data_IF_099650841351
#
_entry.id   IF_099650841351
#
_cell.length_a   1.000
_cell.length_b   1.000
_cell.length_c   1.000
_cell.angle_alpha   90.00
_cell.angle_beta   90.00
_cell.angle_gamma   90.00
#
_symmetry.space_group_name_H-M   'P 1'
#
loop_
_entity.id
_entity.type
_entity.pdbx_description
1 polymer ?
#
# COMPACT_ATOMS: atom_id res chain seq x y z
N UNK A 1 -5.57 2.05 23.68
CA UNK A 1 -6.51 2.32 22.92
C UNK A 1 -6.00 2.37 21.06
N UNK A 2 -6.60 1.77 20.56
CA UNK A 2 -6.45 2.35 19.26
C UNK A 2 -6.30 3.14 18.60
N UNK A 3 -4.93 4.12 18.13
CA UNK A 3 -5.13 5.19 17.36
C UNK A 3 -6.34 5.55 16.69
N UNK A 4 -7.21 6.62 17.22
CA UNK A 4 -8.35 6.81 16.16
C UNK A 4 -8.44 6.90 14.79
N UNK A 5 -7.25 7.34 14.39
CA UNK A 5 -7.05 7.57 12.80
C UNK A 5 -7.10 5.93 12.54
N UNK A 6 -7.03 4.88 13.24
CA UNK A 6 -7.04 3.59 12.87
C UNK A 6 -8.30 2.83 12.23
N UNK A 7 -8.93 3.14 12.73
CA UNK A 7 -10.73 2.64 12.87
C UNK A 7 -11.16 3.36 11.31
N UNK A 8 -11.09 4.48 11.27
CA UNK A 8 -11.55 5.41 10.58
C UNK A 8 -10.91 4.98 9.53
N UNK A 9 -9.76 5.01 9.91
CA UNK A 9 -8.69 4.35 8.26
C UNK A 9 -9.07 2.94 7.48
N UNK A 10 -9.39 1.76 8.27
CA UNK A 10 -10.06 1.07 8.15
C UNK A 10 -11.20 1.06 7.22
N UNK A 11 -12.06 1.49 8.45
CA UNK A 11 -13.72 1.98 7.77
C UNK A 11 -14.01 2.67 5.95
N UNK A 12 -12.75 3.27 6.21
CA UNK A 12 -12.66 3.82 4.69
C UNK A 12 -12.34 3.20 3.75
N UNK A 13 -11.28 2.11 3.83
CA UNK A 13 -10.63 1.93 2.70
C UNK A 13 -11.11 -0.08 2.45
N UNK A 14 -12.00 -0.27 3.90
CA UNK A 14 -12.22 -2.15 3.90
C UNK A 14 -13.20 -2.33 2.24
N UNK A 15 -14.22 -1.36 2.16
CA UNK A 15 -15.25 -1.69 0.81
C UNK A 15 -14.24 -1.81 -0.12
N UNK A 16 -12.94 -1.47 -0.75
CA UNK A 16 -12.33 -1.18 -1.50
C UNK A 16 -11.06 -2.55 -1.53
N UNK A 17 -10.28 -2.88 -0.28
CA UNK A 17 -9.87 -4.04 -0.15
C UNK A 17 -10.90 -5.36 -0.21
N UNK A 18 -11.98 -5.01 0.02
CA UNK A 18 -13.15 -6.34 -0.15
C UNK A 18 -12.66 -6.73 -1.86
N UNK A 19 -13.62 -5.71 -2.44
CA UNK A 19 -13.39 -5.89 -3.91
C UNK A 19 -12.14 -6.18 -4.66
N UNK A 20 -11.06 -5.80 -4.20
CA UNK A 20 -9.67 -6.04 -5.16
C UNK A 20 -9.52 -7.80 -4.66
N UNK A 21 -9.81 -8.03 -3.68
CA UNK A 21 -9.83 -9.59 -2.35
C UNK A 21 -10.43 -10.28 -3.25
N UNK A 22 -11.57 -10.13 -4.17
CA UNK A 22 -12.63 -10.97 -4.55
C UNK A 22 -11.89 -11.46 -6.37
N UNK A 23 -11.10 -10.66 -6.66
CA UNK A 23 -10.64 -10.74 -8.17
C UNK A 23 -9.04 -11.17 -7.71
N UNK A 24 -8.31 -10.78 -6.45
CA UNK A 24 -6.89 -11.22 -6.29
C UNK A 24 -6.79 -12.91 -5.45
N UNK A 25 -8.05 -12.74 -4.97
CA UNK A 25 -8.01 -13.96 -3.68
C UNK A 25 -7.37 -13.91 -2.79
N UNK A 26 -6.24 -11.83 -2.40
CA UNK A 26 -5.76 -11.62 -1.22
C UNK A 26 -7.09 -11.08 -0.16
N UNK A 27 -6.55 -12.03 1.03
CA UNK A 27 -7.36 -11.59 2.12
C UNK A 27 -7.32 -10.05 2.41
N UNK A 28 -9.10 -9.08 2.15
CA UNK A 28 -8.99 -7.67 2.54
C UNK A 28 -8.09 -7.29 3.80
N UNK A 29 -8.52 -7.89 4.93
CA UNK A 29 -6.72 -7.49 5.77
C UNK A 29 -5.64 -6.83 5.52
N UNK A 30 -5.00 -7.99 5.05
CA UNK A 30 -4.01 -7.74 4.21
C UNK A 30 -3.68 -6.52 3.24
N UNK A 31 -4.48 -6.29 2.48
CA UNK A 31 -4.46 -4.91 1.54
C UNK A 31 -5.08 -3.92 2.81
N UNK A 32 -5.59 -3.81 3.27
CA UNK A 32 -6.00 -2.85 4.61
C UNK A 32 -4.10 -2.65 5.22
N UNK A 33 -3.89 -3.70 5.79
CA UNK A 33 -2.77 -3.94 6.52
C UNK A 33 -1.01 -2.88 5.26
N UNK A 34 -1.60 -3.29 4.23
CA UNK A 34 -0.11 -3.06 3.35
C UNK A 34 -0.72 -1.50 3.35
N UNK A 35 -2.09 -1.14 2.48
CA UNK A 35 -2.16 0.56 2.69
C UNK A 35 -2.21 1.27 3.69
N UNK A 36 -2.12 0.77 5.10
CA UNK A 36 -1.60 1.15 6.18
C UNK A 36 -0.14 1.43 6.37
N UNK A 37 0.17 0.56 6.11
CA UNK A 37 2.12 0.60 5.98
C UNK A 37 2.55 1.95 5.41
N UNK A 38 2.11 1.90 4.34
CA UNK A 38 2.30 2.82 3.11
C UNK A 38 2.09 4.15 3.64
N UNK A 39 0.77 4.18 3.99
CA UNK A 39 -0.40 5.60 4.40
C UNK A 39 0.25 6.03 6.09
N UNK A 40 0.79 5.10 6.54
CA UNK A 40 1.08 5.67 7.90
C UNK A 40 -0.42 5.99 8.44
N UNK A 41 -1.52 4.96 8.16
CA UNK A 41 -2.96 4.82 8.55
C UNK A 41 -3.67 5.83 8.10
N UNK A 42 -3.07 6.33 6.68
CA UNK A 42 -3.78 7.83 6.01
C UNK A 42 -3.32 8.95 6.63
N UNK A 43 -2.34 8.97 7.51
CA UNK A 43 -1.42 10.48 8.09
C UNK A 43 -0.65 10.89 7.11
N UNK A 44 0.21 9.82 6.50
CA UNK A 44 1.02 10.60 5.60
C UNK A 44 0.99 10.13 4.20
N UNK A 45 -0.13 10.09 3.61
CA UNK A 45 -0.76 9.96 2.10
C UNK A 45 0.12 11.02 1.33
N UNK A 46 0.62 11.10 -0.15
CA UNK A 46 0.74 11.65 -1.00
C UNK A 46 -0.16 12.56 -1.23
N UNK A 47 0.05 13.81 -1.31
CA UNK A 47 -0.51 14.95 -1.48
C UNK A 47 -0.38 15.83 -2.50
N UNK A 48 -1.51 16.05 -3.29
CA UNK A 48 -1.05 17.60 -4.78
C UNK A 48 -0.96 18.45 -4.17
N UNK A 49 -0.14 19.53 -5.07
CA UNK A 49 -0.08 20.77 -4.45
C UNK A 49 -0.88 21.76 -3.89
N UNK A 50 -2.08 21.25 -3.83
CA UNK A 50 -3.02 22.03 -3.33
C UNK A 50 -3.51 21.54 -1.91
N UNK A 51 -2.61 20.14 -1.12
CA UNK A 51 -3.13 19.67 -0.52
C UNK A 51 -4.03 18.43 -0.42
N UNK A 52 -5.12 18.43 -1.31
CA UNK A 52 -5.90 17.31 -1.65
C UNK A 52 -5.10 16.04 -1.54
N UNK A 53 -5.74 15.29 -1.51
CA UNK A 53 -5.31 13.32 -1.38
C UNK A 53 -5.13 13.51 -2.95
N UNK A 54 -3.54 12.54 -2.70
CA UNK A 54 -3.86 12.32 -4.29
C UNK A 54 -4.65 10.72 -4.59
N UNK A 55 -4.99 9.81 -3.39
CA UNK A 55 -5.25 8.58 -3.00
C UNK A 55 -4.35 7.62 -3.41
N UNK A 56 -3.08 8.01 -3.26
CA UNK A 56 -2.36 7.01 -3.76
C UNK A 56 -1.62 6.43 -2.69
N UNK A 57 -2.77 5.34 -2.09
CA UNK A 57 -2.07 5.13 -0.20
C UNK A 57 -1.13 3.83 -0.54
N UNK A 58 -0.63 3.32 -1.42
CA UNK A 58 0.51 2.59 -1.77
C UNK A 58 1.56 2.96 -2.29
N UNK A 59 1.94 4.57 -2.61
CA UNK A 59 3.25 4.59 -3.01
C UNK A 59 3.72 4.51 -4.29
N UNK A 60 2.75 3.91 -5.29
CA UNK A 60 3.16 3.49 -6.46
C UNK A 60 3.19 4.60 -7.21
N UNK A 61 4.71 4.47 -7.91
CA UNK A 61 5.54 5.52 -8.49
C UNK A 61 4.72 5.41 -9.98
N UNK A 62 4.75 6.52 -11.18
CA UNK A 62 4.40 6.67 -11.98
C UNK A 62 5.33 6.24 -13.01
N UNK A 63 5.84 5.14 -13.46
CA UNK A 63 6.67 4.45 -14.09
C UNK A 63 6.31 5.23 -15.63
N UNK A 64 7.22 5.02 -17.03
CA UNK A 64 6.97 5.05 -18.46
C UNK A 64 5.60 4.53 -19.07
N UNK A 65 5.08 3.44 -18.54
CA UNK A 65 4.02 3.75 -18.92
C UNK A 65 2.76 4.30 -18.50
N UNK A 66 2.48 4.49 -17.07
CA UNK A 66 1.30 5.15 -17.03
C UNK A 66 1.19 6.60 -17.40
N UNK A 67 0.06 7.16 -18.23
CA UNK A 67 -0.27 8.18 -18.87
C UNK A 67 -1.67 8.82 -17.90
N UNK A 68 -1.99 8.34 -16.46
CA UNK A 68 -2.91 9.01 -15.47
C UNK A 68 -2.14 10.06 -15.08
N UNK A 69 -2.81 10.75 -14.19
CA UNK A 69 -2.61 11.90 -13.56
C UNK A 69 -1.69 11.42 -12.54
N UNK A 70 -0.44 12.24 -12.18
CA UNK A 70 0.74 12.12 -11.05
C UNK A 70 0.96 13.27 -10.19
N UNK A 71 1.58 12.86 -9.11
CA UNK A 71 2.06 13.88 -7.90
C UNK A 71 3.39 13.65 -7.95
N UNK A 72 4.43 14.52 -7.82
CA UNK A 72 5.23 14.97 -7.26
C UNK A 72 5.70 15.29 -6.27
N UNK A 73 6.45 13.65 -5.35
CA UNK A 73 6.74 14.06 -3.47
C UNK A 73 8.59 13.29 -3.26
N UNK A 74 8.67 14.12 -2.58
CA UNK A 74 10.22 14.23 -2.12
C UNK A 74 9.95 12.54 -1.05
N UNK A 75 10.50 11.59 -1.58
CA UNK A 75 11.17 10.88 -0.32
C UNK A 75 12.24 10.30 -0.04
N UNK A 76 12.16 9.09 0.54
CA UNK A 76 13.67 9.19 1.36
C UNK A 76 13.98 7.17 0.57
N UNK A 77 14.79 7.46 0.06
CA UNK A 77 15.12 5.79 -0.72
C UNK A 77 16.36 5.53 -0.44
N UNK A 78 16.64 3.88 -0.53
CA UNK A 78 18.04 3.58 -0.02
C UNK A 78 19.34 3.59 -1.35
N UNK A 79 19.68 4.00 -1.23
CA UNK A 79 21.12 3.94 -2.21
C UNK A 79 22.32 3.80 -1.69
N UNK A 80 22.59 2.27 -2.03
CA UNK A 80 23.91 1.74 -1.39
C UNK A 80 24.00 1.82 -0.10
N UNK A 81 22.53 1.47 0.08
CA UNK A 81 22.79 1.40 1.81
C UNK A 81 22.69 3.02 2.51
N UNK A 82 21.98 3.84 1.78
CA UNK A 82 22.56 5.25 2.49
C UNK A 82 20.68 6.12 2.23
N UNK A 83 20.30 6.61 3.45
CA UNK A 83 19.25 6.97 2.82
C UNK A 83 19.44 9.01 1.99
N UNK A 84 18.78 8.63 0.71
CA UNK A 84 19.38 10.11 -0.16
C UNK A 84 17.20 10.38 -0.43
N UNK A 85 17.34 11.85 -0.36
CA UNK A 85 16.05 12.50 -0.68
C UNK A 85 16.22 12.65 -2.31
N UNK A 86 14.74 12.13 -2.74
CA UNK A 86 14.55 11.81 -3.66
C UNK A 86 13.23 12.40 -4.31
N UNK A 87 13.16 13.24 -5.19
CA UNK A 87 11.62 14.03 -5.88
C UNK A 87 11.32 12.67 -6.78
N UNK A 88 9.99 11.97 -6.70
CA UNK A 88 9.91 10.50 -7.26
C UNK A 88 8.50 11.50 -7.63
N UNK A 89 7.60 10.98 -8.61
CA UNK A 89 6.22 11.20 -9.42
C UNK A 89 5.51 9.97 -8.67
N UNK A 90 4.66 9.76 -8.32
CA UNK A 90 3.82 8.92 -7.93
C UNK A 90 2.45 8.44 -9.37
N UNK A 91 1.69 7.97 -9.56
CA UNK A 91 0.43 8.18 -9.55
C UNK A 91 -0.41 8.67 -8.58
N UNK A 92 -1.25 9.48 -9.47
CA UNK A 92 -2.90 9.87 -8.45
C UNK A 92 -3.79 9.48 -9.17
N UNK A 93 -4.75 9.60 -7.87
CA UNK A 93 -6.37 8.47 -8.35
C UNK A 93 -7.31 9.59 -8.16
N UNK A 94 -7.96 9.54 -8.49
CA UNK A 94 -9.51 10.50 -8.43
C UNK A 94 -10.35 9.82 -7.35
N UNK A 95 -9.77 8.56 -6.67
CA UNK A 95 -10.69 7.70 -5.64
C UNK A 95 -9.56 6.46 -4.82
N UNK A 96 -9.87 6.79 -3.82
CA UNK A 96 -9.52 4.98 -2.83
C UNK A 96 -9.53 3.80 -3.83
N UNK A 97 -10.86 3.96 -4.16
CA UNK A 97 -11.84 2.91 -5.52
C UNK A 97 -10.08 2.72 -6.15
N UNK A 98 -10.16 3.95 -7.18
CA UNK A 98 -9.64 3.80 -8.34
C UNK A 98 -8.00 3.27 -7.73
N UNK A 99 -7.31 3.98 -6.82
CA UNK A 99 -5.98 3.20 -6.30
C UNK A 99 -6.01 1.95 -6.13
N UNK A 100 -7.49 1.38 -5.25
CA UNK A 100 -7.11 -0.11 -5.75
C UNK A 100 -7.25 -0.92 -6.18
N UNK A 101 -8.13 -0.38 -7.14
CA UNK A 101 -8.67 -1.56 -8.41
C UNK A 101 -6.25 -0.92 -9.35
N UNK A 102 -5.95 -0.10 -9.70
CA UNK A 102 -4.68 0.00 -10.01
C UNK A 102 -3.09 -0.71 -9.23
N UNK A 103 -3.95 -0.72 -7.69
CA UNK A 103 -2.61 -1.67 -7.08
C UNK A 103 -3.11 -3.22 -7.54
N UNK A 104 -4.44 -3.93 -8.02
CA UNK A 104 -5.20 -4.94 -7.39
C UNK A 104 -4.45 -5.36 -9.80
N UNK A 105 -4.24 -4.37 -10.21
CA UNK A 105 -3.61 -4.69 -11.52
C UNK A 105 -2.03 -4.52 -11.48
N UNK A 106 -1.81 -3.91 -11.03
CA UNK A 106 0.22 -4.14 -10.95
C UNK A 106 0.33 -5.31 -10.26
N UNK A 107 -0.17 -5.57 -9.21
CA UNK A 107 0.04 -7.26 -8.97
C UNK A 107 -0.01 -8.02 -9.88
N UNK A 108 -1.34 -8.23 -10.66
CA UNK A 108 -1.95 -9.03 -11.96
C UNK A 108 -1.05 -9.22 -12.72
N UNK A 109 -0.75 -7.47 -13.54
CA UNK A 109 -0.22 -7.60 -14.74
C UNK A 109 1.92 -7.92 -14.64
N UNK A 110 1.64 -7.62 -13.22
CA UNK A 110 3.94 -7.82 -14.01
C UNK A 110 3.67 -9.02 -12.53
N UNK A 111 4.86 -9.93 -13.47
CA UNK A 111 5.35 -11.27 -12.85
C UNK A 111 5.86 -11.24 -11.89
N UNK A 112 6.58 -10.38 -11.62
CA UNK A 112 6.99 -10.49 -10.45
C UNK A 112 6.29 -10.75 -9.07
N UNK A 113 5.17 -10.39 -8.95
CA UNK A 113 4.09 -10.10 -7.49
C UNK A 113 3.19 -11.70 -8.03
N UNK A 114 3.44 -12.72 -8.96
CA UNK A 114 2.95 -13.85 -8.80
C UNK A 114 3.18 -14.43 -7.53
N UNK A 115 3.60 -14.65 -6.77
CA UNK A 115 3.91 -15.25 -5.57
C UNK A 115 3.23 -14.52 -4.79
N UNK A 116 2.52 -13.39 -4.65
CA UNK A 116 1.27 -12.70 -3.94
C UNK A 116 0.07 -13.01 -4.22
N UNK A 117 -0.44 -13.57 -5.00
CA UNK A 117 -1.28 -13.41 -5.67
C UNK A 117 -2.00 -14.23 -5.13
N UNK A 118 -3.52 -14.47 -4.71
CA UNK A 118 -3.82 -15.67 -4.12
C UNK A 118 -2.96 -15.88 -2.37
N UNK A 119 -2.13 -15.49 -1.61
CA UNK A 119 -1.29 -15.44 -0.56
C UNK A 119 -2.44 -15.60 0.45
N UNK A 120 -2.44 -16.22 1.27
CA UNK A 120 -3.43 -16.80 2.54
C UNK A 120 -2.58 -16.47 3.88
N UNK A 121 -1.26 -16.46 3.96
CA UNK A 121 -0.55 -16.16 4.97
C UNK A 121 0.04 -14.93 4.71
N UNK A 122 0.19 -13.86 5.31
CA UNK A 122 -0.07 -12.50 5.88
C UNK A 122 1.80 -12.71 5.58
N UNK A 123 2.53 -13.37 6.15
CA UNK A 123 4.09 -13.71 6.30
C UNK A 123 4.85 -13.63 4.94
N UNK A 124 4.07 -15.25 4.11
CA UNK A 124 4.31 -15.29 2.80
C UNK A 124 3.89 -14.32 1.61
N UNK A 125 2.61 -13.03 1.78
CA UNK A 125 2.50 -12.25 1.42
C UNK A 125 3.79 -11.32 1.80
N UNK A 126 4.14 -10.48 2.72
CA UNK A 126 4.94 -9.71 3.10
C UNK A 126 6.02 -9.98 2.64
N UNK A 127 6.90 -11.60 2.49
CA UNK A 127 7.86 -11.76 2.12
C UNK A 127 7.59 -11.44 0.70
N UNK A 128 6.94 -12.35 -0.05
CA UNK A 128 6.95 -12.49 -1.93
C UNK A 128 6.86 -10.94 -2.15
N UNK A 129 6.07 -10.04 -1.69
CA UNK A 129 6.26 -8.62 -2.09
C UNK A 129 7.74 -7.76 -1.70
N UNK A 130 8.24 -8.08 -1.06
CA UNK A 130 9.67 -7.35 -0.49
C UNK A 130 10.68 -8.33 -1.61
N UNK A 131 10.81 -9.94 -2.22
CA UNK A 131 11.23 -10.59 -2.71
C UNK A 131 10.89 -9.53 -4.21
N UNK A 132 9.65 -9.69 -4.48
CA UNK A 132 9.34 -8.62 -5.69
C UNK A 132 10.05 -7.64 -6.28
N UNK A 133 10.57 -7.05 -4.98
CA UNK A 133 10.87 -5.13 -4.94
C UNK A 133 10.08 -4.37 -5.09
N UNK A 134 8.89 -4.64 -3.90
CA UNK A 134 8.32 -3.63 -3.77
C UNK A 134 8.73 -2.46 -2.98
N UNK A 135 9.36 -2.72 -2.08
CA UNK A 135 10.15 -1.39 -1.35
C UNK A 135 11.95 -2.20 -1.21
N UNK A 136 12.75 -1.16 -0.89
CA UNK A 136 14.18 -1.03 -0.68
C UNK A 136 14.61 -1.25 0.56
N UNK A 137 13.46 -1.34 1.53
CA UNK A 137 13.82 -1.30 3.14
C UNK A 137 14.16 -2.62 3.78
N UNK A 138 15.20 -3.40 4.04
CA UNK A 138 15.53 -4.75 4.11
C UNK A 138 14.53 -5.32 5.19
N UNK A 139 13.99 -3.99 6.02
CA UNK A 139 12.79 -4.57 7.20
C UNK A 139 11.17 -4.13 6.65
N UNK A 140 11.25 -4.34 5.40
CA UNK A 140 9.83 -4.05 5.24
C UNK A 140 8.46 -5.32 4.90
N UNK A 141 9.05 -6.46 4.50
CA UNK A 141 8.26 -7.95 5.24
C UNK A 141 8.32 -8.04 6.59
N UNK A 142 8.81 -7.70 7.78
CA UNK A 142 8.90 -7.57 8.77
C UNK A 142 7.83 -6.66 9.62
N UNK A 143 8.32 -5.31 9.06
CA UNK A 143 6.95 -4.49 9.13
C UNK A 143 5.77 -4.89 8.90
N UNK A 144 5.32 -4.94 7.52
CA UNK A 144 3.89 -5.37 7.46
C UNK A 144 3.11 -6.49 8.06
N UNK A 145 4.48 -8.06 8.36
CA UNK A 145 4.07 -8.64 8.50
C UNK A 145 3.15 -8.52 10.30
N UNK A 146 4.13 -7.58 11.04
CA UNK A 146 3.56 -7.17 12.58
C UNK A 146 2.33 -6.31 12.25
N UNK A 147 1.97 -5.46 11.20
CA UNK A 147 0.73 -5.11 11.08
C UNK A 147 -0.38 -6.00 10.73
N UNK A 148 -0.03 -7.12 9.80
CA UNK A 148 -1.02 -7.97 9.25
C UNK A 148 -1.23 -8.66 10.89
N UNK A 149 -0.73 -9.29 11.42
CA UNK A 149 -1.20 -9.81 12.41
C UNK A 149 -0.76 -8.74 14.34
N UNK A 150 -0.82 -7.75 13.70
CA UNK A 150 -1.15 -6.81 15.12
C UNK A 150 -2.24 -6.69 15.97
N UNK A 151 -2.41 -6.20 17.00
CA UNK A 151 -3.63 -5.86 17.57
C UNK A 151 -4.31 -4.81 16.97
N UNK A 152 -3.63 -3.96 16.75
CA UNK A 152 -4.02 -2.44 16.20
C UNK A 152 -4.94 -2.95 14.80
N UNK A 153 -4.73 -3.36 14.36
CA UNK A 153 -5.70 -3.92 12.87
C UNK A 153 -7.05 -4.52 13.34
N UNK A 154 -6.23 -6.00 13.91
CA UNK A 154 -7.48 -6.46 14.48
C UNK A 154 -8.78 -5.74 15.37
N UNK A 155 -8.45 -4.66 16.23
CA UNK A 155 -9.14 -4.43 16.98
C UNK A 155 -10.21 -3.17 16.29
N UNK A 156 -9.38 -2.88 14.61
CA UNK A 156 -9.91 -1.44 13.87
C UNK A 156 -11.18 -2.37 13.25
N UNK A 157 -10.50 -3.85 12.76
CA UNK A 157 -11.84 -4.39 11.52
C UNK A 157 -12.67 -5.40 12.76
N UNK A 158 -13.02 -5.39 14.25
CA UNK A 158 -13.97 -5.87 15.41
C UNK A 158 -14.68 -5.00 15.67
N UNK A 159 -14.03 -3.84 16.00
CA UNK A 159 -15.04 -2.67 16.05
C UNK A 159 -15.35 -2.01 15.60
#
# INVERSE_FOLDING_TARGET
EVPANAKAFVDRVWPHAVEVSRSTGIPPQFLVAHSALESGWGKSEIRQADGSSSHNLFGIKAGKNWTGATVEATTTEYVNGQPQQQVERFRAYASYEESFRDYASLLRNNSRYSAVIGSQNGTEFAKGLQQAGYATDPMYADKLSRIINGPTLRQALIG
#
